data_IF_317878425374
#
_entry.id   IF_317878425374
#
_cell.length_a   1.000
_cell.length_b   1.000
_cell.length_c   1.000
_cell.angle_alpha   90.00
_cell.angle_beta   90.00
_cell.angle_gamma   90.00
#
_symmetry.space_group_name_H-M   'P 1'
#
loop_
_entity.id
_entity.type
_entity.pdbx_description
1 polymer ?
#
# COMPACT_ATOMS: atom_id res chain seq x y z
N UNK A 1 1.89 -25.57 -3.76
CA UNK A 1 1.61 -24.97 -2.74
C UNK A 1 1.28 -23.22 -3.12
N UNK A 2 0.15 -23.12 -2.45
CA UNK A 2 -0.50 -21.59 -2.58
C UNK A 2 0.41 -20.71 -1.38
N UNK A 3 1.22 -19.50 -1.70
CA UNK A 3 1.26 -17.82 -0.95
C UNK A 3 1.37 -16.91 -1.63
N UNK A 4 1.61 -16.01 -1.21
CA UNK A 4 1.47 -14.94 -1.43
C UNK A 4 2.61 -13.99 -0.97
N UNK A 5 2.85 -12.79 -1.85
CA UNK A 5 3.66 -11.70 -1.39
C UNK A 5 3.12 -9.85 -1.35
N UNK A 6 2.94 -9.29 -0.31
CA UNK A 6 2.35 -8.13 -0.46
C UNK A 6 4.00 -6.85 0.08
N UNK A 7 3.88 -5.92 -0.55
CA UNK A 7 5.08 -4.84 -0.61
C UNK A 7 4.32 -3.71 -0.67
N UNK A 8 4.35 -3.27 0.31
CA UNK A 8 3.57 -2.10 0.33
C UNK A 8 4.85 -0.56 1.57
N UNK A 9 5.63 0.12 0.61
CA UNK A 9 6.20 1.30 0.76
C UNK A 9 6.87 2.58 0.27
N UNK A 10 6.24 3.47 0.63
CA UNK A 10 6.50 4.82 0.21
C UNK A 10 5.89 5.38 -1.28
N UNK A 11 4.22 4.83 -0.83
CA UNK A 11 3.79 4.83 -2.06
C UNK A 11 3.16 3.91 -3.07
N UNK A 12 4.39 3.45 -2.76
CA UNK A 12 4.10 1.97 -4.06
C UNK A 12 3.62 0.54 -3.59
N UNK A 13 2.62 -0.16 -3.89
CA UNK A 13 2.19 -1.25 -3.57
C UNK A 13 1.68 -2.57 -4.25
N UNK A 14 2.25 -3.67 -3.72
CA UNK A 14 2.19 -5.04 -4.62
C UNK A 14 1.91 -5.87 -3.63
N UNK A 15 0.71 -6.75 -4.59
CA UNK A 15 0.19 -8.11 -4.15
C UNK A 15 0.74 -8.85 -5.08
N UNK A 16 0.91 -9.85 -4.98
CA UNK A 16 1.02 -11.31 -5.76
C UNK A 16 0.84 -12.37 -4.84
N UNK A 17 0.22 -13.24 -5.83
CA UNK A 17 -0.45 -15.00 -5.49
C UNK A 17 0.13 -15.60 -6.43
N UNK A 18 1.17 -16.93 -5.62
CA UNK A 18 2.03 -17.74 -6.29
C UNK A 18 1.42 -19.26 -5.92
N UNK A 19 0.88 -20.03 -6.90
CA UNK A 19 0.81 -21.48 -7.07
C UNK A 19 1.93 -22.04 -7.14
N UNK A 20 2.95 -22.57 -5.90
CA UNK A 20 4.47 -23.19 -6.18
C UNK A 20 5.23 -22.35 -7.11
N UNK A 21 5.56 -22.06 -8.00
CA UNK A 21 6.58 -21.07 -9.11
C UNK A 21 6.10 -20.36 -9.73
N UNK A 22 4.34 -20.24 -10.12
CA UNK A 22 3.92 -19.77 -11.12
C UNK A 22 2.87 -18.67 -10.29
N UNK A 23 3.02 -17.15 -11.06
CA UNK A 23 2.27 -16.10 -10.29
C UNK A 23 0.83 -16.57 -10.93
N UNK A 24 -0.01 -16.47 -10.52
CA UNK A 24 -1.54 -16.55 -10.43
C UNK A 24 -2.21 -14.96 -10.25
N UNK A 25 -1.96 -14.51 -9.70
CA UNK A 25 -2.69 -13.26 -9.44
C UNK A 25 -1.08 -11.78 -9.12
N UNK A 26 -1.41 -11.24 -10.06
CA UNK A 26 -0.39 -9.68 -9.61
C UNK A 26 -1.18 -8.64 -9.80
N UNK A 27 -1.36 -7.71 -8.79
CA UNK A 27 -1.82 -6.11 -8.60
C UNK A 27 -0.77 -5.35 -8.19
N UNK A 28 -0.69 -4.20 -8.62
CA UNK A 28 0.42 -3.40 -8.48
C UNK A 28 -0.44 -1.92 -8.71
N UNK A 29 -0.08 -0.89 -7.59
CA UNK A 29 0.00 0.80 -7.73
C UNK A 29 1.24 1.40 -7.48
N UNK A 30 1.17 2.89 -7.99
CA UNK A 30 2.33 3.61 -7.45
C UNK A 30 1.48 5.30 -7.44
N UNK A 31 1.56 5.80 -6.86
CA UNK A 31 0.77 6.85 -6.66
C UNK A 31 2.22 7.88 -5.68
N UNK A 32 2.33 9.29 -6.16
CA UNK A 32 2.89 10.12 -5.61
C UNK A 32 2.87 10.96 -4.42
N UNK A 33 3.13 9.76 -2.98
CA UNK A 33 2.48 10.17 -1.76
C UNK A 33 3.62 10.98 -1.01
N UNK A 34 4.88 11.03 -1.59
CA UNK A 34 6.27 11.57 -0.80
C UNK A 34 7.22 12.43 -1.87
N UNK A 35 7.46 13.41 -0.86
CA UNK A 35 8.28 14.66 -1.71
C UNK A 35 9.70 14.06 -2.20
N UNK A 36 10.10 14.16 -3.59
CA UNK A 36 11.08 13.89 -3.41
C UNK A 36 12.68 13.69 -3.26
N UNK A 37 12.81 14.89 -2.66
CA UNK A 37 13.83 15.76 -2.06
C UNK A 37 13.47 15.48 -0.28
N UNK A 38 12.76 15.59 0.44
CA UNK A 38 12.66 15.83 1.94
C UNK A 38 11.78 14.70 2.52
N UNK A 39 11.86 13.57 1.91
CA UNK A 39 11.20 12.44 2.56
C UNK A 39 9.89 12.62 3.41
N UNK A 40 9.60 11.50 3.64
CA UNK A 40 8.18 11.89 4.72
C UNK A 40 6.53 11.59 3.94
N UNK A 41 6.11 10.51 4.31
CA UNK A 41 4.52 10.75 3.64
C UNK A 41 3.94 12.24 4.16
N UNK A 42 2.93 12.38 3.28
CA UNK A 42 2.33 14.38 4.11
C UNK A 42 1.47 13.77 5.44
N UNK A 43 0.65 12.67 5.66
CA UNK A 43 0.45 12.33 6.80
C UNK A 43 0.91 12.26 7.81
N UNK A 44 2.43 11.94 7.73
CA UNK A 44 3.62 12.16 8.92
C UNK A 44 3.91 13.33 8.94
N UNK A 45 4.04 14.39 8.15
CA UNK A 45 4.35 15.46 8.30
C UNK A 45 3.38 16.49 8.76
N UNK A 46 1.63 16.12 8.69
CA UNK A 46 0.75 16.89 9.35
C UNK A 46 0.48 16.48 10.57
N UNK A 47 0.73 14.88 10.94
CA UNK A 47 0.71 14.71 12.34
C UNK A 47 1.65 15.58 12.99
N UNK A 48 3.24 16.06 12.68
CA UNK A 48 4.52 16.37 13.18
C UNK A 48 4.44 17.78 13.53
N UNK A 49 3.75 18.89 12.40
CA UNK A 49 3.94 20.38 12.29
C UNK A 49 2.35 20.37 11.95
N UNK A 50 2.91 22.02 11.54
CA UNK A 50 1.48 23.09 10.59
C UNK A 50 1.09 22.37 9.77
N UNK A 51 -0.22 21.90 9.96
CA UNK A 51 -0.90 20.98 8.22
C UNK A 51 -0.31 22.42 7.28
N UNK A 52 0.26 21.13 6.52
CA UNK A 52 0.61 22.09 5.03
C UNK A 52 -0.73 22.34 3.96
N UNK A 53 -1.18 23.86 3.73
CA UNK A 53 -2.53 23.71 2.79
C UNK A 53 -1.76 24.26 1.50
N UNK A 54 -0.72 24.03 0.80
CA UNK A 54 -0.45 24.47 -0.43
C UNK A 54 -0.91 23.18 -1.02
N UNK A 55 -1.46 23.73 -2.59
CA UNK A 55 -1.98 22.79 -3.74
C UNK A 55 -0.77 21.43 -3.80
N UNK A 56 0.30 21.79 -3.62
CA UNK A 56 0.99 20.34 -3.72
C UNK A 56 1.02 19.39 -2.34
N UNK A 57 0.28 19.79 -1.37
CA UNK A 57 0.42 19.31 -0.02
C UNK A 57 -1.17 18.26 -0.26
N UNK A 58 -2.29 19.11 -0.74
CA UNK A 58 -3.60 18.64 -1.16
C UNK A 58 -2.86 17.26 -1.65
N UNK A 59 -2.65 17.56 -2.85
CA UNK A 59 -2.52 16.54 -3.84
C UNK A 59 -1.99 14.88 -3.47
N UNK A 60 -0.64 15.49 -2.31
CA UNK A 60 -0.30 14.17 -1.81
C UNK A 60 -1.47 13.63 -0.95
N UNK A 61 -2.20 14.48 -0.39
CA UNK A 61 -3.31 13.19 0.40
C UNK A 61 -4.07 12.58 -0.41
N UNK A 62 -4.89 13.68 -0.98
CA UNK A 62 -5.70 13.04 -2.01
C UNK A 62 -4.97 11.54 -2.66
N UNK A 63 -3.96 11.49 -3.29
CA UNK A 63 -2.93 10.63 -3.84
C UNK A 63 -3.04 9.46 -2.98
N UNK A 64 -2.85 9.43 -1.58
CA UNK A 64 -2.38 8.60 -0.80
C UNK A 64 -4.13 8.04 -0.82
N UNK A 65 -5.03 8.82 -0.69
CA UNK A 65 -6.05 8.45 -0.59
C UNK A 65 -6.77 7.26 -1.60
N UNK A 66 -6.80 7.74 -3.05
CA UNK A 66 -6.31 6.88 -3.96
C UNK A 66 -5.61 5.87 -3.57
N UNK A 67 -4.69 5.68 -3.49
CA UNK A 67 -3.88 4.73 -3.18
C UNK A 67 -4.55 3.48 -2.09
N UNK A 68 -5.47 4.29 -1.33
CA UNK A 68 -5.69 3.35 -0.07
C UNK A 68 -6.82 2.65 -1.30
N UNK A 69 -7.49 3.26 -1.65
CA UNK A 69 -9.39 2.72 -2.43
C UNK A 69 -8.37 1.59 -3.32
N UNK A 70 -7.36 2.14 -3.99
CA UNK A 70 -6.60 1.07 -4.57
C UNK A 70 -6.32 -0.40 -4.29
N UNK A 71 -5.65 0.02 -3.52
CA UNK A 71 -5.40 -1.72 -2.82
C UNK A 71 -6.33 -2.44 -1.74
N UNK A 72 -7.46 -1.57 -1.23
CA UNK A 72 -8.78 -2.07 -1.11
C UNK A 72 -9.07 -3.06 -1.83
N UNK A 73 -9.44 -2.40 -3.14
CA UNK A 73 -9.91 -3.21 -4.27
C UNK A 73 -9.01 -4.38 -5.07
N UNK A 74 -7.55 -4.05 -5.04
CA UNK A 74 -6.59 -5.45 -5.28
C UNK A 74 -6.94 -6.84 -3.95
N UNK A 75 -7.04 -6.22 -2.91
CA UNK A 75 -7.52 -6.91 -1.74
C UNK A 75 -8.57 -7.60 -1.73
N UNK A 76 -9.52 -7.39 -1.95
CA UNK A 76 -10.72 -7.66 -1.94
C UNK A 76 -10.65 -9.00 -3.73
N UNK A 77 -10.45 -8.41 -4.76
CA UNK A 77 -10.08 -9.31 -5.65
C UNK A 77 -9.23 -10.18 -5.59
N UNK A 78 -7.96 -10.25 -4.51
CA UNK A 78 -7.19 -11.10 -4.50
C UNK A 78 -7.52 -11.89 -3.25
N UNK A 79 -8.57 -11.81 -2.39
CA UNK A 79 -9.19 -12.18 -1.37
C UNK A 79 -9.26 -13.30 -1.05
N UNK A 80 -10.11 -14.72 -1.99
CA UNK A 80 -10.41 -16.07 -2.75
C UNK A 80 -9.69 -16.47 -2.54
N UNK A 81 -8.11 -15.99 -2.86
CA UNK A 81 -7.16 -16.47 -3.00
C UNK A 81 -5.86 -16.45 -1.74
N UNK A 82 -6.19 -15.54 -1.75
CA UNK A 82 -4.91 -15.27 -0.32
C UNK A 82 -5.90 -16.00 0.92
N UNK A 83 -6.66 -16.22 1.06
CA UNK A 83 -7.72 -17.73 1.74
C UNK A 83 -6.98 -18.79 1.97
N UNK A 84 -6.77 -18.79 0.74
CA UNK A 84 -5.74 -20.41 -0.07
C UNK A 84 -4.59 -20.39 0.32
N UNK A 85 -3.88 -18.92 0.74
CA UNK A 85 -2.54 -19.37 0.96
C UNK A 85 -2.12 -19.61 2.44
N UNK A 86 -0.98 -20.45 2.58
CA UNK A 86 -0.32 -21.25 3.38
C UNK A 86 0.42 -20.01 4.38
N UNK A 87 0.84 -19.23 3.20
CA UNK A 87 2.26 -18.08 4.18
C UNK A 87 1.38 -17.08 2.81
N UNK A 88 1.59 -15.89 3.65
CA UNK A 88 1.79 -14.31 3.39
C UNK A 88 2.58 -13.93 3.93
N UNK A 89 3.58 -13.25 2.79
CA UNK A 89 4.87 -12.20 3.18
C UNK A 89 4.48 -11.16 3.07
N UNK A 90 4.60 -10.23 4.21
CA UNK A 90 4.17 -8.98 4.79
C UNK A 90 5.37 -7.79 5.11
N UNK A 91 5.65 -6.76 3.52
CA UNK A 91 6.73 -6.19 4.18
C UNK A 91 5.90 -4.16 3.86
N UNK A 92 5.37 -4.02 4.97
CA UNK A 92 4.40 -2.55 5.33
C UNK A 92 5.55 -1.79 6.46
N UNK A 93 6.36 -0.95 6.32
CA UNK A 93 7.20 -0.57 7.33
C UNK A 93 6.31 0.62 7.92
N UNK A 94 6.62 1.70 9.38
CA UNK A 94 5.66 2.27 9.63
C UNK A 94 4.61 2.58 9.84
N UNK A 95 3.80 3.44 9.16
CA UNK A 95 2.01 3.28 9.15
C UNK A 95 1.59 2.75 8.28
N UNK A 96 2.35 2.26 7.44
CA UNK A 96 1.91 1.48 6.40
C UNK A 96 1.20 0.05 6.52
N UNK A 97 1.77 -0.71 7.65
CA UNK A 97 0.80 -1.44 8.45
C UNK A 97 -0.46 -1.52 9.11
N UNK A 98 -0.64 0.07 9.15
CA UNK A 98 -2.11 0.46 9.88
C UNK A 98 -3.14 -0.74 8.37
N UNK A 99 -2.28 -0.23 7.26
CA UNK A 99 -3.29 -0.20 5.75
C UNK A 99 -3.97 -2.28 6.30
N UNK A 100 -3.26 -2.98 6.91
CA UNK A 100 -3.74 -4.38 6.41
C UNK A 100 -3.83 -4.64 8.17
N UNK A 101 -3.81 -3.76 9.31
CA UNK A 101 -4.22 -3.83 10.74
C UNK A 101 -5.56 -3.61 11.32
N UNK A 102 -5.87 -2.78 10.93
CA UNK A 102 -7.35 -2.26 11.06
C UNK A 102 -8.08 -3.44 10.69
N UNK A 103 -8.68 -4.24 11.42
CA UNK A 103 -9.77 -4.98 11.57
C UNK A 103 -10.59 -4.28 12.99
#
# INVERSE_FOLDING_TARGET
>A
MTWALILCHGGKFIVQVYSDLKCVYSGSDSKYVIRKKSGGRQSNCDRSKKIMTSVGSQMRRENERILQEHIDAFMEEASALLDQCKVIYLHAPGMNRLVFMAQ
#
